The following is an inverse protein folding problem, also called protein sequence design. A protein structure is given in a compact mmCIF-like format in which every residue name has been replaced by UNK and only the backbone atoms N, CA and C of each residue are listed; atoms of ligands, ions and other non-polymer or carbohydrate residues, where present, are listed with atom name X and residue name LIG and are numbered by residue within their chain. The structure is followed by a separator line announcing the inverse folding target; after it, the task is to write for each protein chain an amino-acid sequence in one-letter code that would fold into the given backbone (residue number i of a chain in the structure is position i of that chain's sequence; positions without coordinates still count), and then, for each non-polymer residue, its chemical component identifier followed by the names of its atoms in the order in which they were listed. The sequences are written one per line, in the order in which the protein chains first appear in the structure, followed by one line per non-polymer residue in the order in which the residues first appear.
data_IF_481041741377
#
_entry.id   IF_481041741377
#
_cell.length_a   1.000
_cell.length_b   1.000
_cell.length_c   1.000
_cell.angle_alpha   90.00
_cell.angle_beta   90.00
_cell.angle_gamma   90.00
#
_symmetry.space_group_name_H-M   'P 1'
#
loop_
_entity.id
_entity.type
_entity.pdbx_description
1 polymer ?
#
# COMPACT_ATOMS: atom_id res chain seq x y z
N UNK A 1 -9.16 34.24 10.62
CA UNK A 1 -8.35 34.97 9.61
C UNK A 1 -8.46 34.80 7.80
N UNK A 2 -8.72 36.30 7.40
CA UNK A 2 -8.59 36.40 5.44
C UNK A 2 -10.47 37.02 5.81
N UNK A 3 -10.92 37.65 6.41
CA UNK A 3 -12.19 38.18 6.40
C UNK A 3 -11.58 39.68 6.19
N UNK A 4 -12.00 40.43 5.61
CA UNK A 4 -11.33 41.99 4.91
C UNK A 4 -12.22 43.27 4.56
N UNK A 5 -12.31 43.90 5.18
CA UNK A 5 -13.23 45.11 5.25
C UNK A 5 -13.28 45.54 3.82
N UNK A 6 -13.57 45.79 2.58
CA UNK A 6 -13.86 46.30 1.29
C UNK A 6 -14.16 47.79 1.08
N UNK A 7 -15.37 47.90 1.51
CA UNK A 7 -15.99 49.53 1.74
C UNK A 7 -16.35 49.85 3.39
N UNK A 8 -16.29 51.13 3.05
CA UNK A 8 -17.04 51.98 3.84
C UNK A 8 -17.58 53.03 3.37
N UNK A 9 -18.68 53.51 4.88
CA UNK A 9 -19.76 54.95 4.15
C UNK A 9 -19.21 56.24 4.88
N UNK A 10 -19.87 57.23 4.69
CA UNK A 10 -19.15 58.42 5.40
C UNK A 10 -17.55 58.73 5.70
N UNK A 11 -16.47 58.63 5.03
CA UNK A 11 -15.07 58.68 4.93
C UNK A 11 -14.93 57.69 6.08
N UNK A 12 -14.97 56.75 6.68
CA UNK A 12 -15.03 55.29 6.70
C UNK A 12 -13.52 54.91 6.37
N UNK A 13 -12.33 54.41 7.06
CA UNK A 13 -11.51 53.73 6.32
C UNK A 13 -11.26 52.49 6.67
N UNK A 14 -11.33 51.66 5.89
CA UNK A 14 -11.15 50.09 5.87
C UNK A 14 -9.24 49.74 5.82
N UNK A 15 -8.79 48.78 7.19
CA UNK A 15 -7.31 48.58 6.94
C UNK A 15 -7.71 47.48 7.52
N UNK A 16 -7.62 46.52 6.10
CA UNK A 16 -7.32 44.87 6.66
C UNK A 16 -8.86 44.01 7.36
N UNK A 17 -8.91 43.84 8.33
CA UNK A 17 -10.19 43.24 8.85
C UNK A 17 -10.33 44.60 9.66
N UNK A 18 -10.26 45.63 9.66
CA UNK A 18 -10.94 46.88 10.94
C UNK A 18 -11.47 47.69 9.76
N UNK A 19 -12.00 48.77 10.37
CA UNK A 19 -13.07 50.16 9.48
C UNK A 19 -12.84 50.73 10.92
N UNK A 20 -12.61 52.11 10.55
CA UNK A 20 -12.55 53.38 11.50
C UNK A 20 -13.51 54.96 10.87
N UNK A 21 -14.17 55.20 12.04
CA UNK A 21 -14.55 56.50 11.60
C UNK A 21 -13.77 57.36 12.58
N UNK A 22 -13.75 58.67 12.50
CA UNK A 22 -13.56 60.14 13.08
C UNK A 22 -14.04 61.21 12.55
N UNK A 23 -15.25 61.44 13.36
CA UNK A 23 -15.33 63.02 13.12
C UNK A 23 -15.36 64.05 14.52
N UNK A 24 -14.97 65.04 13.91
CA UNK A 24 -14.77 66.20 14.81
C UNK A 24 -15.51 67.44 15.05
N UNK A 25 -16.85 67.21 14.68
CA UNK A 25 -17.40 68.64 14.04
C UNK A 25 -18.55 68.32 15.29
N UNK A 26 -19.46 68.96 15.17
CA UNK A 26 -20.75 68.34 15.77
C UNK A 26 -21.74 67.38 15.55
N UNK A 27 -21.89 66.05 16.56
CA UNK A 27 -22.13 65.20 15.34
C UNK A 27 -23.81 65.41 15.44
N UNK A 28 -24.31 64.43 14.58
CA UNK A 28 -25.88 63.74 14.30
C UNK A 28 -26.13 62.90 14.62
N UNK A 29 -27.13 62.34 14.72
CA UNK A 29 -27.66 61.01 14.47
C UNK A 29 -27.19 60.40 12.85
N UNK A 30 -26.63 59.59 12.69
CA UNK A 30 -26.16 58.71 11.70
C UNK A 30 -26.03 57.57 11.46
N UNK A 31 -26.45 56.81 10.44
CA UNK A 31 -26.14 55.47 10.27
C UNK A 31 -24.66 54.86 9.39
N UNK A 32 -24.16 54.37 9.71
CA UNK A 32 -22.89 54.13 9.33
C UNK A 32 -22.46 52.82 8.60
N UNK A 33 -22.04 52.33 7.06
CA UNK A 33 -22.20 51.30 6.97
C UNK A 33 -20.84 50.71 6.39
N UNK A 34 -20.36 49.19 6.16
CA UNK A 34 -19.15 48.95 5.75
C UNK A 34 -19.41 47.90 4.83
N UNK A 35 -18.84 47.01 4.06
CA UNK A 35 -18.94 46.02 3.12
C UNK A 35 -17.34 45.11 4.14
N UNK A 36 -17.84 43.89 4.14
CA UNK A 36 -17.07 42.82 4.61
C UNK A 36 -16.76 41.58 3.28
N UNK A 37 -15.61 41.72 2.82
CA UNK A 37 -15.52 39.78 2.39
C UNK A 37 -15.06 38.70 3.00
N UNK A 38 -16.16 37.90 2.58
CA UNK A 38 -15.49 36.49 3.30
C UNK A 38 -14.45 35.47 2.32
N UNK A 39 -13.91 35.23 2.84
CA UNK A 39 -13.06 34.39 2.39
C UNK A 39 -13.20 33.23 1.33
N UNK A 40 -12.94 32.63 0.74
CA UNK A 40 -13.74 31.19 0.19
C UNK A 40 -12.63 29.65 0.83
N UNK A 41 -12.05 29.87 1.81
CA UNK A 41 -11.99 29.12 2.72
C UNK A 41 -12.31 29.07 4.23
N UNK A 42 -13.02 29.93 4.52
CA UNK A 42 -13.91 30.78 5.84
C UNK A 42 -14.25 29.31 6.55
N UNK A 43 -14.08 28.44 7.89
CA UNK A 43 -14.80 27.83 8.52
C UNK A 43 -16.26 27.72 8.59
N UNK A 44 -16.95 26.99 8.58
CA UNK A 44 -18.17 26.90 8.48
C UNK A 44 -18.96 27.53 9.98
N UNK A 45 -20.10 27.92 10.44
CA UNK A 45 -20.25 28.25 11.37
C UNK A 45 -20.26 29.81 12.42
N UNK A 46 -20.61 30.01 13.26
CA UNK A 46 -20.54 31.58 13.88
C UNK A 46 -19.39 31.90 13.82
N UNK A 47 -19.20 33.13 13.66
CA UNK A 47 -18.24 34.71 13.11
C UNK A 47 -18.64 35.69 13.86
N UNK A 48 -18.03 36.17 14.94
CA UNK A 48 -18.01 37.03 15.80
C UNK A 48 -16.61 38.33 15.42
N UNK A 49 -18.25 39.12 15.12
CA UNK A 49 -17.38 40.73 15.32
C UNK A 49 -17.44 41.39 16.38
N UNK A 50 -16.36 42.74 16.52
CA UNK A 50 -16.06 43.18 17.39
C UNK A 50 -15.87 44.22 17.03
N UNK A 51 -16.01 45.24 18.05
CA UNK A 51 -15.54 46.99 17.69
C UNK A 51 -16.11 47.85 19.06
N UNK A 52 -15.56 48.63 18.81
CA UNK A 52 -15.64 50.11 19.90
C UNK A 52 -16.07 51.37 19.62
N UNK A 53 -16.60 52.25 20.01
CA UNK A 53 -16.94 53.42 19.89
C UNK A 53 -16.80 54.18 21.00
N UNK A 54 -16.47 55.65 20.97
CA UNK A 54 -16.22 56.50 21.86
C UNK A 54 -17.28 57.81 21.28
N UNK A 55 -18.01 58.35 22.49
CA UNK A 55 -19.02 59.90 21.97
C UNK A 55 -18.72 61.15 22.97
N UNK A 56 -17.76 61.03 23.51
CA UNK A 56 -16.98 61.85 24.35
C UNK A 56 -17.37 61.25 25.93
N UNK A 57 -18.08 60.07 26.46
CA UNK A 57 -17.73 59.63 27.86
C UNK A 57 -16.68 57.98 28.05
N UNK A 58 -16.13 58.22 27.50
CA UNK A 58 -14.94 56.96 27.30
C UNK A 58 -15.09 55.69 26.03
N UNK A 59 -14.30 55.04 25.94
CA UNK A 59 -14.34 53.67 25.13
C UNK A 59 -15.57 53.10 25.69
N UNK A 60 -16.44 52.70 24.54
CA UNK A 60 -17.61 51.53 25.24
C UNK A 60 -17.53 50.55 23.98
N UNK A 61 -17.73 49.18 24.17
CA UNK A 61 -18.32 48.25 22.93
C UNK A 61 -19.21 48.44 22.22
N UNK A 62 -18.98 47.71 20.97
CA UNK A 62 -20.78 47.53 20.36
C UNK A 62 -21.27 46.19 20.88
N UNK A 63 -22.01 46.08 21.28
CA UNK A 63 -22.54 44.84 21.85
C UNK A 63 -24.13 44.50 21.34
N UNK A 64 -24.43 45.10 19.50
CA UNK A 64 -25.55 45.21 19.15
C UNK A 64 -25.27 43.99 18.45
N UNK A 65 -26.29 43.53 17.15
CA UNK A 65 -25.92 42.07 16.47
C UNK A 65 -24.12 41.77 15.72
N UNK A 66 -23.73 40.85 16.34
CA UNK A 66 -22.05 41.39 16.35
C UNK A 66 -21.89 38.94 15.90
N UNK A 67 -22.84 39.13 15.46
CA UNK A 67 -22.41 37.55 14.92
C UNK A 67 -22.86 37.31 13.57
N UNK A 68 -22.44 36.80 12.94
CA UNK A 68 -22.51 36.64 11.32
C UNK A 68 -22.62 34.26 11.36
N UNK A 69 -23.57 33.61 10.98
CA UNK A 69 -23.28 32.33 10.38
C UNK A 69 -23.17 32.29 9.00
N UNK A 70 -21.62 32.11 8.79
CA UNK A 70 -21.13 31.35 7.58
C UNK A 70 -21.70 29.95 7.32
N UNK A 71 -22.87 29.94 6.47
CA UNK A 71 -23.56 28.79 5.95
C UNK A 71 -22.31 27.97 5.10
N UNK A 72 -22.41 26.82 4.67
CA UNK A 72 -21.86 26.46 3.13
C UNK A 72 -23.13 27.42 2.01
N UNK A 73 -22.42 27.11 0.93
CA UNK A 73 -23.47 27.62 0.21
C UNK A 73 -24.85 26.53 0.02
N UNK A 74 -26.02 27.39 0.14
CA UNK A 74 -26.76 26.40 0.46
C UNK A 74 -27.03 25.55 -0.80
N UNK A 75 -26.94 24.14 -0.67
CA UNK A 75 -26.79 23.14 -1.52
C UNK A 75 -27.85 23.20 -2.64
N UNK A 76 -27.66 23.15 -3.95
CA UNK A 76 -28.22 23.33 -5.23
C UNK A 76 -29.26 22.16 -4.44
N UNK A 77 -30.29 22.21 -5.12
CA UNK A 77 -31.57 21.50 -4.39
C UNK A 77 -30.73 20.06 -5.23
N UNK A 78 -30.83 19.19 -4.41
CA UNK A 78 -29.39 17.92 -5.12
C UNK A 78 -30.08 17.57 -6.21
N UNK A 79 -29.06 17.78 -7.65
CA UNK A 79 -29.28 17.60 -8.50
C UNK A 79 -28.90 15.65 -8.81
N UNK A 80 -29.73 15.32 -9.64
CA UNK A 80 -29.65 13.98 -10.50
C UNK A 80 -28.13 14.20 -10.53
N UNK A 81 -27.53 13.10 -9.42
CA UNK A 81 -25.91 12.81 -9.69
C UNK A 81 -25.55 11.66 -9.00
N UNK A 82 -24.68 11.09 -9.75
CA UNK A 82 -23.60 9.50 -8.83
C UNK A 82 -22.23 10.17 -9.16
N UNK A 83 -22.35 9.78 -7.36
CA UNK A 83 -20.70 10.21 -7.09
C UNK A 83 -19.66 9.12 -6.73
N UNK A 84 -18.72 8.75 -7.04
CA UNK A 84 -17.63 7.77 -7.14
C UNK A 84 -16.85 8.13 -5.94
N UNK A 85 -16.78 6.82 -5.13
CA UNK A 85 -15.99 7.28 -3.47
C UNK A 85 -14.90 5.88 -4.18
N UNK A 86 -13.76 6.61 -4.32
CA UNK A 86 -12.31 5.08 -4.61
C UNK A 86 -11.37 5.05 -3.40
N UNK A 87 -10.82 3.85 -3.25
CA UNK A 87 -9.53 4.22 -2.56
C UNK A 87 -8.44 4.81 -2.62
N UNK A 88 -8.07 5.66 -2.72
CA UNK A 88 -7.22 7.32 -2.77
C UNK A 88 -5.55 5.49 -3.34
N UNK A 89 -5.68 5.04 -2.47
CA UNK A 89 -4.28 3.76 -3.18
C UNK A 89 -4.67 2.49 -3.10
N UNK A 90 -3.79 1.81 -3.85
CA UNK A 90 -3.61 0.12 -3.94
C UNK A 90 -2.48 0.01 -4.49
N UNK A 91 -1.92 -1.42 -4.13
CA UNK A 91 -1.07 -2.14 -4.94
C UNK A 91 -1.54 -2.86 -6.05
N UNK A 92 -0.19 -3.21 -6.64
CA UNK A 92 -0.54 -4.19 -8.00
C UNK A 92 -1.28 -5.67 -7.29
N UNK A 93 -2.31 -6.21 -8.11
CA UNK A 93 -2.19 -7.27 -7.53
C UNK A 93 -3.66 -7.48 -7.04
N UNK A 94 -4.11 -5.87 -6.20
CA UNK A 94 -5.10 -5.84 -5.61
C UNK A 94 -6.04 -5.94 -6.05
N UNK A 95 -7.04 -6.26 -5.16
CA UNK A 95 -8.56 -6.16 -5.64
C UNK A 95 -9.38 -4.35 -4.80
N UNK A 96 -10.06 -4.43 -5.51
CA UNK A 96 -10.59 -3.02 -4.95
C UNK A 96 -12.26 -2.82 -4.57
N UNK A 97 -12.54 -2.27 -4.22
CA UNK A 97 -13.95 -2.22 -3.92
C UNK A 97 -14.59 -0.44 -4.56
N UNK A 98 -14.95 -0.07 -5.26
CA UNK A 98 -15.67 0.97 -6.09
C UNK A 98 -16.73 1.06 -5.10
N UNK A 99 -17.47 2.60 -4.57
CA UNK A 99 -18.73 3.10 -4.22
C UNK A 99 -19.34 4.23 -5.12
N UNK A 100 -20.32 3.99 -5.44
CA UNK A 100 -21.19 4.76 -6.81
C UNK A 100 -22.51 5.34 -5.06
N UNK A 101 -22.54 6.69 -5.38
CA UNK A 101 -23.55 7.29 -4.16
C UNK A 101 -24.45 7.90 -5.36
N UNK A 102 -25.59 7.21 -5.48
CA UNK A 102 -26.88 7.53 -5.68
C UNK A 102 -27.91 8.14 -5.80
N UNK A 103 -28.00 10.06 -6.20
CA UNK A 103 -28.99 10.48 -5.93
C UNK A 103 -29.99 10.78 -6.93
N UNK A 104 -31.61 10.64 -7.07
CA UNK A 104 -32.19 10.17 -7.71
C UNK A 104 -32.79 11.34 -8.39
N UNK A 105 -33.61 12.42 -6.99
CA UNK A 105 -34.38 13.31 -7.17
C UNK A 105 -35.17 13.48 -8.32
N UNK A 106 -36.57 12.54 -8.40
CA UNK A 106 -37.30 12.99 -9.62
C UNK A 106 -36.75 12.03 -10.53
N UNK A 107 -35.93 11.01 -10.77
CA UNK A 107 -35.54 10.53 -11.79
C UNK A 107 -36.61 9.10 -12.02
N UNK A 108 -36.92 8.72 -13.44
CA UNK A 108 -37.16 7.85 -14.11
C UNK A 108 -37.09 6.71 -14.25
N UNK A 109 -35.59 6.76 -14.07
CA UNK A 109 -34.52 5.18 -14.35
C UNK A 109 -33.05 5.26 -13.93
N UNK A 110 -32.80 4.40 -13.84
CA UNK A 110 -31.16 4.53 -13.55
C UNK A 110 -30.53 3.54 -14.59
N UNK A 111 -29.38 4.37 -15.43
CA UNK A 111 -28.78 3.78 -16.38
C UNK A 111 -27.30 4.75 -15.73
N UNK A 112 -26.69 3.38 -15.25
CA UNK A 112 -25.10 3.50 -15.15
C UNK A 112 -24.50 2.82 -16.14
N UNK A 113 -23.20 3.55 -16.79
CA UNK A 113 -22.54 2.83 -17.72
C UNK A 113 -20.50 3.46 -17.10
N UNK A 114 -20.07 2.46 -16.03
CA UNK A 114 -18.28 2.33 -15.21
C UNK A 114 -17.83 2.02 -16.38
N UNK A 115 -16.30 2.27 -16.26
CA UNK A 115 -15.18 2.20 -16.95
C UNK A 115 -14.16 2.05 -15.90
N UNK A 116 -13.34 0.87 -15.55
CA UNK A 116 -12.37 0.66 -15.03
C UNK A 116 -11.10 1.04 -16.12
N UNK A 117 -9.95 1.73 -15.00
CA UNK A 117 -8.85 2.02 -15.85
C UNK A 117 -7.78 0.77 -16.96
N UNK A 118 -7.61 0.86 -18.20
CA UNK A 118 -7.56 -0.59 -19.49
C UNK A 118 -6.49 -1.26 -18.92
N UNK A 119 -6.84 -2.46 -18.97
CA UNK A 119 -6.34 -3.82 -18.67
C UNK A 119 -6.84 -4.31 -17.57
N UNK A 120 -7.78 -3.91 -17.01
CA UNK A 120 -8.20 -3.84 -15.60
C UNK A 120 -9.06 -4.59 -15.30
N UNK A 121 -9.87 -5.56 -14.47
CA UNK A 121 -10.99 -5.77 -14.36
C UNK A 121 -12.09 -6.40 -13.76
N UNK A 122 -13.35 -5.71 -13.81
CA UNK A 122 -14.56 -5.84 -13.20
C UNK A 122 -14.93 -7.42 -12.90
N UNK A 123 -14.62 -7.74 -11.40
CA UNK A 123 -14.43 -8.94 -11.34
C UNK A 123 -16.53 -9.34 -10.26
N UNK A 124 -16.93 -8.23 -10.01
CA UNK A 124 -18.19 -8.31 -9.28
C UNK A 124 -18.78 -7.05 -9.01
N UNK A 125 -20.48 -7.25 -8.99
CA UNK A 125 -21.18 -5.41 -8.97
C UNK A 125 -22.06 -5.69 -8.21
N UNK A 126 -23.00 -5.46 -6.88
CA UNK A 126 -23.86 -5.10 -6.41
C UNK A 126 -25.51 -4.39 -7.18
N UNK A 127 -26.42 -4.66 -6.61
CA UNK A 127 -27.72 -4.57 -7.08
C UNK A 127 -28.41 -4.45 -8.58
N UNK A 128 -27.77 -6.24 -8.88
CA UNK A 128 -27.67 -6.41 -10.32
C UNK A 128 -27.21 -5.46 -11.37
N UNK A 129 -25.83 -4.78 -10.75
CA UNK A 129 -24.88 -4.51 -12.09
C UNK A 129 -24.22 -5.86 -13.11
N UNK A 130 -23.74 -5.84 -14.16
CA UNK A 130 -23.52 -6.43 -14.98
C UNK A 130 -21.69 -6.32 -15.87
N UNK A 131 -21.38 -6.70 -14.71
CA UNK A 131 -19.27 -6.96 -15.57
C UNK A 131 -19.23 -7.22 -16.49
N UNK A 132 -18.53 -6.66 -17.70
CA UNK A 132 -18.29 -7.22 -18.95
C UNK A 132 -16.43 -6.22 -19.30
N UNK A 133 -15.63 -7.02 -18.63
CA UNK A 133 -14.47 -6.87 -19.01
C UNK A 133 -13.76 -5.74 -17.88
N UNK A 134 -13.68 -4.55 -18.36
CA UNK A 134 -13.02 -3.37 -17.74
C UNK A 134 -14.44 -2.49 -17.56
N UNK A 135 -15.72 -2.93 -17.90
CA UNK A 135 -16.78 -2.22 -17.53
C UNK A 135 -18.15 -2.57 -16.39
N UNK A 136 -18.76 -1.53 -16.15
CA UNK A 136 -20.22 -2.22 -15.33
C UNK A 136 -21.16 -1.78 -15.62
N UNK A 137 -22.02 -2.43 -15.82
CA UNK A 137 -23.64 -1.42 -16.20
C UNK A 137 -24.65 -1.55 -15.60
N UNK A 138 -25.09 -0.58 -15.06
CA UNK A 138 -26.72 -1.01 -14.03
C UNK A 138 -28.24 -0.43 -15.24
N UNK A 139 -28.99 -1.14 -15.36
CA UNK A 139 -30.06 -0.67 -16.36
C UNK A 139 -31.83 -1.13 -15.48
N UNK A 140 -32.14 0.33 -14.76
CA UNK A 140 -33.51 -0.18 -13.55
C UNK A 140 -34.46 0.80 -14.15
N UNK A 141 -35.52 0.62 -14.57
CA UNK A 141 -36.64 1.25 -15.24
C UNK A 141 -37.71 1.59 -14.32
N UNK A 142 -37.62 0.94 -12.95
CA UNK A 142 -38.82 1.26 -12.43
C UNK A 142 -38.76 2.32 -10.49
N UNK A 143 -39.29 2.94 -10.61
CA UNK A 143 -39.43 3.97 -9.63
C UNK A 143 -38.21 3.82 -8.54
N UNK A 144 -37.12 5.03 -8.93
CA UNK A 144 -35.61 5.13 -8.38
C UNK A 144 -35.72 5.56 -7.26
N UNK A 145 -34.63 5.23 -6.35
CA UNK A 145 -34.68 5.71 -5.13
C UNK A 145 -33.69 5.80 -4.97
N UNK A 146 -32.69 6.96 -3.74
CA UNK A 146 -31.59 6.85 -3.56
C UNK A 146 -30.79 5.70 -2.54
N UNK A 147 -29.83 5.57 -3.38
CA UNK A 147 -28.85 3.93 -2.49
C UNK A 147 -27.46 4.45 -3.38
N UNK A 148 -26.63 3.14 -2.79
CA UNK A 148 -25.65 2.71 -3.10
C UNK A 148 -25.15 1.94 -3.52
N UNK A 149 -24.46 1.60 -5.05
CA UNK A 149 -24.17 0.76 -5.44
C UNK A 149 -22.75 0.77 -5.38
N UNK A 150 -22.25 -0.72 -5.74
CA UNK A 150 -20.81 -1.33 -5.15
C UNK A 150 -20.39 -2.32 -6.45
N UNK A 151 -18.82 -1.78 -6.75
CA UNK A 151 -18.48 -2.60 -7.70
C UNK A 151 -17.16 -3.16 -7.19
N UNK A 152 -16.81 -4.19 -7.59
CA UNK A 152 -15.44 -4.72 -7.31
C UNK A 152 -13.99 -4.84 -8.51
N UNK A 153 -12.95 -4.26 -8.45
CA UNK A 153 -11.91 -4.08 -9.85
C UNK A 153 -10.61 -4.73 -9.25
N UNK A 154 -10.28 -5.92 -10.28
CA UNK A 154 -9.06 -6.48 -9.90
C UNK A 154 -8.17 -5.72 -10.81
N UNK A 155 -6.66 -5.04 -10.34
CA UNK A 155 -5.45 -4.92 -10.46
C UNK A 155 -4.66 -5.38 -10.85
N UNK A 156 -4.30 -5.56 -12.52
CA UNK A 156 -3.32 -6.68 -13.03
C UNK A 156 -1.87 -6.31 -12.22
N UNK A 157 -1.17 -7.71 -11.95
CA UNK A 157 -0.17 -7.38 -11.37
C UNK A 157 1.37 -6.94 -11.83
N UNK A 158 1.05 -6.41 -13.02
CA UNK A 158 1.93 -5.79 -13.81
C UNK A 158 1.53 -4.41 -14.14
N UNK A 159 0.70 -3.67 -13.94
CA UNK A 159 0.09 -2.22 -14.14
C UNK A 159 1.08 -1.48 -14.25
N UNK A 160 0.61 -0.89 -14.86
CA UNK A 160 1.83 0.90 -14.67
C UNK A 160 1.91 1.26 -13.22
N UNK A 161 3.05 1.87 -12.89
CA UNK A 161 2.67 2.70 -11.81
C UNK A 161 1.66 3.97 -11.55
N UNK A 162 1.97 4.42 -10.59
CA UNK A 162 1.21 6.12 -11.02
C UNK A 162 -0.46 5.86 -11.00
N UNK A 163 -0.96 7.44 -11.01
CA UNK A 163 -2.45 7.66 -11.09
C UNK A 163 -3.07 6.92 -12.42
N UNK A 164 -4.02 5.90 -12.28
CA UNK A 164 -5.26 5.45 -12.89
C UNK A 164 -6.68 6.02 -13.04
N UNK A 165 -7.29 6.49 -14.04
CA UNK A 165 -8.17 7.27 -14.21
C UNK A 165 -9.38 6.40 -14.22
N UNK A 166 -10.41 6.23 -13.59
CA UNK A 166 -11.78 5.52 -13.82
C UNK A 166 -12.61 6.72 -14.77
N UNK A 167 -13.80 6.50 -15.40
CA UNK A 167 -14.59 7.28 -16.16
C UNK A 167 -15.52 6.79 -16.47
N UNK A 168 -16.98 7.20 -16.17
CA UNK A 168 -18.25 6.40 -16.86
C UNK A 168 -19.02 7.74 -16.56
N UNK A 169 -20.58 7.18 -17.25
CA UNK A 169 -21.53 8.20 -17.13
C UNK A 169 -22.88 7.74 -16.81
N UNK A 170 -23.82 8.05 -16.55
CA UNK A 170 -24.98 7.95 -16.04
C UNK A 170 -26.40 8.91 -16.98
N UNK A 171 -27.24 8.31 -16.90
CA UNK A 171 -28.91 9.18 -17.01
C UNK A 171 -29.78 8.58 -16.20
N UNK A 172 -30.39 9.79 -15.29
CA UNK A 172 -31.22 9.44 -14.58
C UNK A 172 -32.64 10.11 -14.58
N UNK A 173 -32.44 10.53 -16.00
CA UNK A 173 -33.89 10.79 -17.14
C UNK A 173 -33.86 11.76 -17.59
N UNK A 174 -32.33 13.32 -17.38
CA UNK A 174 -32.02 13.85 -17.67
C UNK A 174 -31.31 14.12 -18.71
N UNK A 175 -30.91 13.68 -19.27
CA UNK A 175 -29.39 12.80 -20.10
C UNK A 175 -28.51 12.63 -19.58
N UNK A 176 -27.51 12.22 -20.26
CA UNK A 176 -26.69 11.62 -19.76
C UNK A 176 -25.39 12.59 -19.45
N UNK A 177 -24.80 12.36 -18.36
CA UNK A 177 -23.84 13.02 -17.44
C UNK A 177 -22.70 11.99 -17.25
N UNK A 178 -21.36 13.05 -16.70
CA UNK A 178 -20.26 12.07 -16.47
C UNK A 178 -20.54 12.01 -14.54
N UNK A 179 -20.14 10.67 -14.02
CA UNK A 179 -20.00 10.24 -12.95
C UNK A 179 -19.11 11.65 -12.42
N UNK A 180 -18.88 12.11 -11.11
CA UNK A 180 -18.26 13.38 -10.38
C UNK A 180 -17.60 12.19 -9.26
N UNK A 181 -16.39 13.23 -8.49
CA UNK A 181 -16.41 12.87 -6.84
C UNK A 181 -14.49 12.34 -7.46
N UNK A 182 -14.21 11.06 -6.91
CA UNK A 182 -13.01 10.54 -7.20
C UNK A 182 -12.68 9.95 -8.57
N UNK A 183 -12.18 9.97 -9.51
CA UNK A 183 -12.18 9.56 -11.15
C UNK A 183 -10.23 9.16 -10.73
N UNK A 184 -9.57 9.14 -9.53
CA UNK A 184 -8.08 8.27 -9.67
C UNK A 184 -7.83 7.64 -8.48
N UNK A 185 -7.12 6.65 -9.22
CA UNK A 185 -6.59 5.50 -7.63
C UNK A 185 -5.17 6.00 -8.42
N UNK A 186 -3.79 5.85 -7.41
CA UNK A 186 -2.55 5.97 -7.31
C UNK A 186 -2.62 4.35 -6.89
N UNK A 187 -1.53 3.71 -8.04
CA UNK A 187 -1.18 2.71 -7.97
C UNK A 187 0.33 3.13 -7.79
N UNK A 188 0.72 1.95 -6.18
CA UNK A 188 2.22 2.23 -6.13
C UNK A 188 2.34 0.29 -6.23
N UNK A 189 3.70 0.55 -6.39
CA UNK A 189 4.87 -0.52 -6.34
C UNK A 189 4.91 -0.96 -4.78
N UNK A 190 5.30 -1.56 -4.25
CA UNK A 190 5.85 -2.12 -2.76
C UNK A 190 7.10 -1.96 -2.93
N UNK A 191 7.89 -0.84 -2.41
CA UNK A 191 9.37 -0.55 -2.62
C UNK A 191 10.08 -1.07 -1.46
N UNK A 192 10.01 -2.81 -1.92
CA UNK A 192 10.48 -3.60 -1.09
C UNK A 192 11.96 -3.20 -0.67
N UNK A 193 12.82 -2.92 0.45
CA UNK A 193 13.84 -2.27 0.84
C UNK A 193 14.85 -3.48 0.77
N UNK A 194 16.15 -3.23 0.70
CA UNK A 194 17.36 -4.28 0.32
C UNK A 194 17.22 -5.03 1.90
N UNK A 195 17.07 -6.64 1.57
CA UNK A 195 17.19 -7.48 2.32
C UNK A 195 16.45 -8.68 2.16
N UNK A 196 16.00 -9.26 3.15
CA UNK A 196 15.56 -10.80 3.11
C UNK A 196 13.84 -10.35 3.59
N UNK A 197 12.97 -10.78 2.48
CA UNK A 197 11.84 -10.70 2.18
C UNK A 197 11.04 -11.97 2.77
N UNK A 198 10.12 -11.54 3.70
CA UNK A 198 9.30 -12.99 4.74
C UNK A 198 7.93 -12.56 4.30
N UNK A 199 7.91 -13.25 3.09
CA UNK A 199 6.39 -13.55 2.99
C UNK A 199 5.29 -14.11 4.02
N UNK A 200 4.13 -14.20 4.13
CA UNK A 200 2.88 -14.64 4.99
C UNK A 200 3.46 -16.23 5.46
N UNK A 201 3.61 -16.87 6.49
CA UNK A 201 3.37 -18.46 6.54
C UNK A 201 5.25 -18.63 6.77
N UNK A 202 5.66 -19.76 6.20
CA UNK A 202 6.60 -20.25 6.46
C UNK A 202 7.61 -19.65 5.46
N UNK A 203 8.64 -19.30 5.69
CA UNK A 203 10.26 -18.95 5.08
C UNK A 203 11.19 -19.79 5.07
N UNK A 204 11.66 -19.83 3.98
CA UNK A 204 12.61 -20.81 4.61
C UNK A 204 14.05 -19.96 3.86
N UNK A 205 15.02 -19.93 4.47
CA UNK A 205 16.13 -18.71 4.43
C UNK A 205 17.24 -18.77 4.68
N UNK A 206 18.21 -17.96 3.95
CA UNK A 206 19.84 -18.58 4.18
C UNK A 206 20.30 -16.94 4.39
N UNK A 207 21.72 -17.32 4.99
CA UNK A 207 22.84 -16.09 5.24
C UNK A 207 24.02 -16.58 4.49
N UNK A 208 24.42 -16.22 3.31
CA UNK A 208 25.93 -16.96 2.56
C UNK A 208 27.00 -16.94 3.39
N UNK A 209 26.88 -15.43 3.82
CA UNK A 209 28.59 -15.00 4.80
C UNK A 209 28.01 -14.72 6.19
N UNK A 210 29.25 -14.62 6.94
CA UNK A 210 29.55 -14.55 8.55
C UNK A 210 28.85 -12.71 8.46
N UNK A 211 28.08 -12.70 9.30
CA UNK A 211 27.53 -11.18 9.80
C UNK A 211 28.37 -11.00 10.97
N UNK A 212 28.53 -9.24 10.74
CA UNK A 212 28.72 -8.62 11.97
C UNK A 212 28.28 -8.73 13.46
N UNK A 213 27.90 -8.71 13.31
CA UNK A 213 26.03 -9.19 14.20
C UNK A 213 25.19 -10.44 13.35
N UNK A 214 25.38 -11.98 14.38
CA UNK A 214 24.87 -12.89 13.61
C UNK A 214 23.73 -13.27 14.90
N UNK A 215 23.71 -12.22 16.02
CA UNK A 215 22.40 -12.26 16.82
C UNK A 215 20.96 -12.63 16.00
N UNK A 216 19.86 -14.14 16.16
CA UNK A 216 18.56 -13.73 15.99
C UNK A 216 18.20 -12.51 16.66
N UNK A 217 18.65 -12.08 17.66
CA UNK A 217 17.46 -10.86 18.28
C UNK A 217 17.96 -9.53 17.65
N UNK A 218 19.10 -9.29 17.27
CA UNK A 218 19.53 -8.28 16.58
C UNK A 218 18.79 -8.44 15.03
N UNK A 219 18.98 -9.39 14.35
CA UNK A 219 18.89 -9.45 12.68
C UNK A 219 17.55 -9.68 12.90
N UNK A 220 16.61 -10.16 13.19
CA UNK A 220 15.26 -10.02 13.29
C UNK A 220 14.35 -8.89 14.68
N UNK A 221 15.11 -7.77 14.82
CA UNK A 221 14.89 -7.11 15.58
C UNK A 221 13.58 -6.47 15.18
N UNK A 222 13.24 -6.11 14.09
CA UNK A 222 11.76 -5.46 13.55
C UNK A 222 10.95 -6.50 12.83
N UNK A 223 11.53 -7.62 13.22
CA UNK A 223 10.08 -9.00 12.88
C UNK A 223 9.41 -9.12 13.71
N UNK A 224 8.12 -9.46 13.39
CA UNK A 224 7.14 -9.88 13.99
C UNK A 224 6.87 -11.25 13.50
N UNK A 225 7.68 -12.36 14.26
CA UNK A 225 7.62 -14.02 14.29
C UNK A 225 7.08 -14.75 15.15
N UNK A 226 5.87 -16.05 14.86
CA UNK A 226 5.54 -16.89 16.04
C UNK A 226 6.11 -17.36 16.64
N UNK A 227 7.01 -17.89 15.92
CA UNK A 227 7.74 -19.76 16.86
C UNK A 227 9.40 -19.12 16.04
N UNK A 228 10.36 -19.65 17.29
CA UNK A 228 11.57 -19.45 17.45
C UNK A 228 12.47 -19.91 16.35
N UNK A 229 13.13 -19.23 15.63
CA UNK A 229 14.19 -19.70 14.52
C UNK A 229 14.80 -20.81 14.36
N UNK A 230 14.11 -22.01 13.41
CA UNK A 230 14.91 -22.64 13.64
C UNK A 230 15.43 -23.72 12.26
N UNK A 231 17.27 -24.78 12.85
CA UNK A 231 17.46 -25.43 12.03
C UNK A 231 17.45 -26.64 11.86
N UNK A 232 17.44 -27.42 10.68
CA UNK A 232 17.57 -28.57 10.82
C UNK A 232 18.94 -29.21 10.77
N UNK A 233 19.30 -29.85 11.80
CA UNK A 233 20.73 -30.63 11.90
C UNK A 233 20.54 -31.88 10.94
N UNK A 234 21.47 -31.95 10.18
CA UNK A 234 21.38 -33.66 9.67
C UNK A 234 22.50 -34.58 10.71
N UNK A 235 23.06 -33.73 11.45
CA UNK A 235 24.07 -34.42 12.10
C UNK A 235 22.79 -34.81 13.27
N UNK A 236 22.49 -34.31 14.16
CA UNK A 236 21.25 -34.95 15.00
C UNK A 236 20.13 -35.34 14.03
N UNK A 237 19.44 -35.25 13.23
CA UNK A 237 18.46 -35.54 12.44
C UNK A 237 17.50 -34.76 13.38
N UNK A 238 17.72 -33.31 13.42
CA UNK A 238 16.45 -32.52 14.53
C UNK A 238 16.54 -31.22 13.81
N UNK A 239 15.45 -30.72 14.48
CA UNK A 239 15.19 -28.86 13.99
C UNK A 239 15.87 -28.46 15.87
N UNK A 240 16.58 -27.83 15.70
CA UNK A 240 17.11 -27.01 16.38
C UNK A 240 17.23 -25.84 16.52
N UNK A 241 16.94 -24.79 17.97
CA UNK A 241 16.37 -23.51 18.00
C UNK A 241 17.95 -22.79 17.96
N UNK A 242 17.93 -21.91 17.47
CA UNK A 242 19.19 -20.92 17.25
C UNK A 242 19.51 -20.08 17.79
N UNK A 243 20.44 -19.22 18.28
CA UNK A 243 20.59 -17.87 18.92
C UNK A 243 21.16 -16.80 18.10
N UNK A 244 21.90 -17.72 17.06
CA UNK A 244 22.91 -16.58 16.21
C UNK A 244 22.58 -17.56 14.80
N UNK A 245 22.71 -16.55 13.50
CA UNK A 245 22.40 -17.20 12.25
C UNK A 245 23.95 -17.17 11.80
N UNK A 246 24.55 -18.60 11.39
CA UNK A 246 25.50 -18.86 10.82
C UNK A 246 25.55 -19.06 9.22
N UNK A 247 26.58 -18.80 8.62
CA UNK A 247 26.78 -18.67 7.04
C UNK A 247 26.09 -19.80 6.32
N UNK A 248 25.80 -20.42 5.34
CA UNK A 248 25.35 -21.36 4.91
C UNK A 248 24.61 -22.14 5.11
N UNK A 249 23.73 -21.93 6.41
CA UNK A 249 22.97 -22.90 6.77
C UNK A 249 21.23 -22.15 6.47
N UNK A 250 20.36 -23.20 6.42
CA UNK A 250 18.82 -22.93 6.29
C UNK A 250 17.95 -22.73 7.29
N UNK A 251 17.47 -22.05 7.56
CA UNK A 251 16.53 -21.23 8.85
C UNK A 251 14.98 -21.20 8.07
N UNK A 252 14.30 -21.90 9.01
CA UNK A 252 13.23 -21.43 9.22
C UNK A 252 12.20 -20.84 10.32
N UNK A 253 11.68 -19.54 8.99
CA UNK A 253 11.22 -18.30 10.30
C UNK A 253 9.23 -18.64 9.57
N UNK A 254 8.52 -17.91 10.25
CA UNK A 254 7.29 -17.98 10.77
C UNK A 254 7.00 -16.78 10.79
N UNK A 255 6.63 -16.11 9.48
CA UNK A 255 5.79 -14.29 9.37
C UNK A 255 3.85 -14.92 10.15
N UNK A 256 4.09 -14.30 10.97
CA UNK A 256 2.09 -14.51 11.12
C UNK A 256 1.54 -13.54 10.68
N UNK A 257 1.82 -12.24 10.18
CA UNK A 257 1.26 -11.16 9.66
C UNK A 257 0.62 -12.03 8.20
N UNK A 258 -0.32 -11.30 8.14
CA UNK A 258 -1.21 -11.47 6.59
C UNK A 258 -0.37 -10.50 5.45
N UNK A 259 0.30 -9.75 6.04
CA UNK A 259 1.41 -8.75 5.28
C UNK A 259 2.70 -9.61 5.12
N UNK A 260 3.77 -9.04 3.89
CA UNK A 260 5.09 -9.33 3.92
C UNK A 260 6.55 -8.40 4.93
N UNK A 261 6.77 -9.20 5.55
CA UNK A 261 8.04 -8.84 6.58
C UNK A 261 9.60 -8.58 5.64
N UNK A 262 10.25 -7.49 5.86
CA UNK A 262 11.53 -7.62 5.34
C UNK A 262 12.43 -7.49 6.51
N UNK A 263 12.86 -8.17 6.10
CA UNK A 263 14.76 -8.24 7.51
C UNK A 263 15.56 -7.65 6.28
N UNK A 264 15.39 -6.04 7.11
CA UNK A 264 16.28 -5.01 6.10
C UNK A 264 17.94 -5.15 5.98
N UNK A 265 18.77 -5.13 4.96
CA UNK A 265 19.61 -5.07 4.48
C UNK A 265 20.78 -4.31 5.43
N UNK A 266 20.71 -3.68 6.28
CA UNK A 266 21.72 -3.42 6.90
C UNK A 266 21.67 -3.76 8.36
N UNK A 267 20.97 -4.86 8.49
CA UNK A 267 20.99 -5.69 9.61
C UNK A 267 21.54 -7.32 8.99
N UNK A 268 22.05 -6.99 7.99
CA UNK A 268 22.79 -7.94 7.04
C UNK A 268 24.29 -7.49 7.03
N UNK A 269 24.62 -6.79 7.59
CA UNK A 269 26.16 -6.28 7.30
C UNK A 269 27.31 -7.36 7.15
N UNK A 270 28.12 -7.73 6.42
CA UNK A 270 28.86 -9.34 6.45
C UNK A 270 30.26 -8.28 7.53
N UNK A 271 30.80 -9.12 7.72
CA UNK A 271 31.74 -9.40 8.81
C UNK A 271 32.98 -9.19 7.91
N UNK A 272 33.85 -7.87 8.00
CA UNK A 272 34.85 -7.06 7.12
C UNK A 272 36.01 -8.32 6.72
N UNK A 273 36.54 -8.93 7.61
CA UNK A 273 37.82 -10.27 7.36
C UNK A 273 37.29 -11.31 7.85
N UNK A 274 36.11 -11.69 6.89
CA UNK A 274 35.45 -13.26 7.19
C UNK A 274 36.54 -14.05 6.41
N UNK A 275 36.58 -15.28 6.78
CA UNK A 275 37.17 -16.16 6.11
C UNK A 275 36.32 -16.96 5.00
N UNK A 276 36.48 -17.38 3.92
CA UNK A 276 34.82 -18.06 3.33
C UNK A 276 34.28 -19.13 4.07
N UNK A 277 33.34 -18.86 4.15
CA UNK A 277 32.63 -20.10 4.87
C UNK A 277 32.25 -21.13 4.42
N UNK A 278 32.89 -22.00 5.61
CA UNK A 278 31.98 -23.82 5.64
C UNK A 278 31.17 -24.05 5.89
N UNK A 279 30.36 -25.40 5.52
CA UNK A 279 29.28 -26.42 6.72
C UNK A 279 29.87 -27.34 6.00
N UNK A 280 29.81 -28.56 7.20
CA UNK A 280 29.74 -29.72 7.09
C UNK A 280 28.19 -30.35 6.65
N UNK A 281 28.49 -31.19 5.56
CA UNK A 281 27.47 -31.85 5.28
C UNK A 281 27.52 -33.63 5.39
N UNK A 282 26.22 -33.69 5.79
CA UNK A 282 26.04 -35.09 6.48
C UNK A 282 25.05 -36.01 5.08
N UNK A 283 25.58 -36.83 4.93
CA UNK A 283 24.30 -38.16 4.49
C UNK A 283 22.84 -38.26 5.16
N UNK A 284 22.19 -38.15 3.56
CA UNK A 284 21.04 -37.85 4.17
C UNK A 284 20.48 -36.35 3.65
N UNK A 285 19.58 -35.79 4.27
CA UNK A 285 18.87 -34.34 3.76
C UNK A 285 19.50 -33.16 4.73
N UNK A 286 19.87 -32.46 4.10
CA UNK A 286 20.88 -31.13 4.75
C UNK A 286 19.80 -29.90 4.59
N UNK A 287 19.37 -28.91 5.63
CA UNK A 287 19.28 -27.56 5.67
C UNK A 287 19.87 -26.52 5.00
N UNK A 288 20.46 -26.29 3.55
CA UNK A 288 21.46 -25.48 3.34
C UNK A 288 21.07 -24.15 2.78
N UNK A 289 21.98 -23.03 2.81
CA UNK A 289 21.75 -21.95 2.15
C UNK A 289 22.53 -21.85 1.30
N UNK A 290 22.58 -21.05 0.58
CA UNK A 290 23.30 -20.26 -0.73
C UNK A 290 24.76 -19.79 -0.70
N UNK A 291 25.32 -20.39 -1.39
CA UNK A 291 27.12 -20.07 -1.37
C UNK A 291 27.77 -19.17 -1.80
N UNK A 292 27.23 -18.50 -2.74
CA UNK A 292 27.91 -17.11 -3.67
C UNK A 292 26.90 -15.62 -2.40
N UNK A 293 27.47 -15.30 -2.16
CA UNK A 293 26.85 -13.66 -1.71
C UNK A 293 26.68 -12.44 -2.53
N UNK A 294 26.52 -12.76 -4.38
CA UNK A 294 26.48 -11.60 -4.95
C UNK A 294 25.45 -11.86 -6.08
N UNK A 295 26.11 -13.16 -6.76
CA UNK A 295 25.49 -13.61 -7.86
C UNK A 295 24.23 -14.58 -7.49
N UNK A 296 23.60 -14.48 -8.96
CA UNK A 296 22.85 -16.04 -8.95
C UNK A 296 23.63 -17.14 -9.57
N UNK A 297 23.59 -18.12 -8.98
CA UNK A 297 24.55 -19.49 -9.88
C UNK A 297 23.38 -20.44 -10.23
N UNK A 298 23.79 -21.29 -11.03
CA UNK A 298 23.36 -22.76 -11.14
C UNK A 298 23.83 -23.65 -10.09
N UNK A 299 23.28 -24.75 -9.60
CA UNK A 299 23.23 -25.12 -8.64
C UNK A 299 24.77 -26.55 -8.58
N UNK A 300 24.90 -26.82 -10.61
CA UNK A 300 25.97 -27.05 -10.63
C UNK A 300 27.71 -26.12 -10.27
N UNK A 301 27.37 -25.08 -10.21
CA UNK A 301 28.07 -24.12 -9.74
C UNK A 301 28.19 -23.56 -8.44
N UNK A 302 26.97 -23.75 -8.01
CA UNK A 302 26.95 -23.17 -6.40
C UNK A 302 27.67 -24.34 -5.37
N UNK A 303 27.07 -25.74 -5.92
CA UNK A 303 27.37 -26.99 -5.21
C UNK A 303 28.53 -27.42 -5.42
N UNK A 304 29.28 -26.69 -6.59
CA UNK A 304 30.99 -27.35 -6.55
C UNK A 304 31.83 -28.21 -5.79
N UNK A 305 31.50 -27.68 -4.53
CA UNK A 305 32.39 -28.01 -3.45
C UNK A 305 31.96 -29.57 -3.08
N UNK A 306 30.83 -29.94 -3.08
CA UNK A 306 30.04 -30.83 -2.96
C UNK A 306 29.72 -31.86 -4.17
N UNK A 307 30.00 -31.70 -5.30
CA UNK A 307 29.64 -31.94 -6.57
C UNK A 307 29.14 -33.61 -6.68
N UNK A 308 30.43 -34.35 -6.19
CA UNK A 308 30.16 -35.76 -5.69
C UNK A 308 29.54 -36.64 -5.03
N UNK A 309 29.45 -35.74 -3.76
CA UNK A 309 28.56 -36.12 -2.86
C UNK A 309 27.08 -35.66 -2.39
N UNK A 310 26.27 -35.23 -3.30
CA UNK A 310 25.36 -35.06 -3.62
C UNK A 310 24.17 -35.32 -4.60
N UNK A 311 22.32 -35.67 -4.44
CA UNK A 311 21.88 -36.48 -5.63
C UNK A 311 20.90 -35.53 -6.06
N UNK A 312 20.34 -34.37 -4.76
CA UNK A 312 18.48 -34.26 -5.33
C UNK A 312 18.97 -32.66 -4.62
N UNK A 313 18.24 -31.52 -5.01
CA UNK A 313 17.97 -30.25 -4.40
C UNK A 313 16.60 -29.73 -4.56
N UNK A 314 15.98 -29.24 -3.26
CA UNK A 314 14.96 -28.75 -3.38
C UNK A 314 14.77 -27.36 -2.59
N UNK A 315 14.23 -27.11 -3.71
CA UNK A 315 13.78 -25.00 -3.32
C UNK A 315 13.67 -24.19 -5.19
N UNK A 316 13.98 -23.07 -4.80
CA UNK A 316 13.25 -22.27 -3.17
C UNK A 316 11.76 -22.23 -2.75
N UNK A 317 11.59 -22.66 -1.57
CA UNK A 317 10.28 -22.77 -1.08
C UNK A 317 9.26 -21.87 -1.20
N UNK A 318 7.82 -22.37 -1.37
CA UNK A 318 6.45 -21.17 -2.09
C UNK A 318 5.53 -21.48 -1.52
N UNK A 319 5.55 -21.91 0.00
CA UNK A 319 4.07 -21.46 0.64
C UNK A 319 3.45 -22.25 0.40
N UNK A 320 3.35 -23.37 -1.05
CA UNK A 320 2.14 -23.74 -0.76
C UNK A 320 2.09 -25.36 -0.56
N UNK A 321 0.54 -25.57 0.16
CA UNK A 321 0.18 -26.66 0.67
C UNK A 321 0.51 -28.25 -0.12
N UNK A 322 0.74 -28.43 -1.68
CA UNK A 322 0.81 -29.29 -2.52
C UNK A 322 1.70 -29.59 -3.26
N UNK A 323 2.64 -28.06 -3.63
CA UNK A 323 4.29 -28.16 -4.47
C UNK A 323 4.84 -27.22 -3.59
N UNK A 324 5.52 -27.38 -1.97
CA UNK A 324 5.98 -26.48 -1.61
C UNK A 324 7.57 -26.15 -1.85
N UNK A 325 7.91 -26.54 -2.97
CA UNK A 325 8.96 -26.15 -3.80
C UNK A 325 8.70 -25.76 -4.75
N UNK A 326 9.54 -24.77 -5.14
CA UNK A 326 9.49 -24.34 -6.91
C UNK A 326 10.14 -25.43 -7.90
N UNK A 327 11.09 -25.94 -7.33
CA UNK A 327 12.25 -27.03 -8.41
C UNK A 327 12.65 -27.91 -7.63
N UNK A 328 12.91 -29.23 -8.26
CA UNK A 328 13.90 -30.29 -7.77
C UNK A 328 14.94 -30.38 -8.52
N UNK A 329 15.98 -30.52 -8.36
CA UNK A 329 17.07 -30.31 -9.24
C UNK A 329 17.77 -31.70 -8.82
N UNK A 330 18.20 -32.95 -9.87
CA UNK A 330 18.98 -33.83 -10.09
C UNK A 330 20.30 -33.38 -10.16
N UNK A 331 21.20 -34.12 -10.09
CA UNK A 331 22.93 -33.78 -10.18
C UNK A 331 22.93 -34.92 -10.94
N UNK A 332 23.97 -34.18 -11.87
CA UNK A 332 24.51 -34.70 -13.22
C UNK A 332 23.45 -34.64 -14.20
N UNK A 333 22.48 -34.43 -14.14
CA UNK A 333 21.42 -34.39 -15.35
C UNK A 333 21.41 -32.86 -15.76
N UNK A 334 20.41 -32.86 -17.02
CA UNK A 334 20.92 -31.09 -17.75
C UNK A 334 19.78 -30.67 -17.71
N UNK A 335 19.19 -29.79 -17.98
CA UNK A 335 18.19 -29.13 -18.58
C UNK A 335 16.74 -29.73 -18.04
N UNK A 336 15.56 -29.02 -18.55
CA UNK A 336 14.45 -29.13 -18.42
C UNK A 336 13.53 -30.40 -18.40
N UNK A 337 13.58 -31.78 -17.30
CA UNK A 337 13.08 -33.23 -17.03
C UNK A 337 11.70 -33.22 -17.33
N UNK A 338 10.91 -32.59 -16.29
CA UNK A 338 9.56 -32.31 -16.65
C UNK A 338 9.02 -31.77 -14.76
N UNK A 339 8.25 -30.43 -15.53
CA UNK A 339 7.20 -30.25 -14.30
C UNK A 339 8.14 -29.32 -13.67
N UNK A 340 8.36 -29.20 -12.28
CA UNK A 340 9.39 -28.66 -11.41
C UNK A 340 10.79 -29.03 -11.58
N UNK A 341 10.76 -31.06 -12.15
CA UNK A 341 12.13 -31.31 -12.20
C UNK A 341 12.75 -31.04 -13.27
N UNK A 342 14.19 -30.94 -12.67
CA UNK A 342 14.99 -29.87 -13.35
C UNK A 342 16.28 -30.89 -13.21
N UNK A 343 17.60 -30.81 -14.41
CA UNK A 343 19.04 -30.82 -14.00
C UNK A 343 19.75 -29.87 -13.56
N UNK A 344 21.02 -29.80 -12.87
CA UNK A 344 21.31 -28.93 -11.78
C UNK A 344 22.10 -27.61 -12.83
N UNK A 345 22.51 -27.95 -13.72
CA UNK A 345 22.53 -27.02 -14.69
C UNK A 345 21.48 -25.51 -14.80
N UNK A 346 20.47 -25.99 -14.66
CA UNK A 346 19.49 -24.80 -14.66
C UNK A 346 18.82 -24.73 -13.62
N UNK A 347 19.04 -25.14 -12.65
CA UNK A 347 17.99 -25.08 -11.42
C UNK A 347 19.44 -23.96 -10.77
N UNK A 348 18.43 -22.66 -10.85
CA UNK A 348 19.24 -21.36 -10.41
C UNK A 348 19.13 -21.28 -9.12
N UNK A 349 20.07 -20.93 -7.76
CA UNK A 349 20.18 -20.36 -6.53
C UNK A 349 20.31 -19.09 -6.32
N UNK A 350 19.67 -18.64 -5.00
CA UNK A 350 20.07 -16.95 -5.18
C UNK A 350 20.32 -16.70 -3.68
N UNK A 351 20.95 -15.50 -3.56
CA UNK A 351 20.80 -15.04 -2.24
C UNK A 351 20.00 -15.41 -1.05
N UNK A 352 20.16 -15.53 0.23
CA UNK A 352 19.02 -15.71 0.96
C UNK A 352 18.18 -16.24 0.84
N UNK A 353 17.98 -17.32 0.09
CA UNK A 353 17.42 -18.64 0.09
C UNK A 353 17.93 -19.44 0.27
N UNK A 354 17.46 -20.61 1.19
CA UNK A 354 17.42 -21.97 1.90
C UNK A 354 16.67 -22.99 0.80
N UNK A 355 17.56 -24.30 0.86
CA UNK A 355 17.68 -25.42 0.17
C UNK A 355 17.54 -27.00 0.77
N UNK A 356 17.14 -27.86 0.17
CA UNK A 356 17.69 -29.03 0.52
C UNK A 356 18.01 -29.63 0.03
N UNK A 357 19.28 -30.28 0.55
CA UNK A 357 19.81 -30.95 -0.50
C UNK A 357 20.12 -31.96 -0.03
N UNK A 358 19.93 -33.28 -0.58
CA UNK A 358 20.33 -34.80 -0.47
C UNK A 358 21.25 -34.94 -1.14
N UNK A 359 22.43 -35.34 0.62
CA UNK A 359 23.83 -35.17 0.32
C UNK A 359 24.20 -37.24 0.76
N UNK A 360 25.05 -37.94 -0.28
CA UNK A 360 25.16 -39.35 -0.08
C UNK A 360 26.32 -39.30 1.07
N UNK A 361 26.74 -38.70 1.02
CA UNK A 361 27.83 -38.83 2.60
C UNK A 361 28.81 -37.77 2.41
N UNK A 362 29.33 -37.51 3.75
CA UNK A 362 29.94 -36.76 4.69
C UNK A 362 31.18 -35.68 3.57
N UNK A 363 30.35 -34.48 3.75
CA UNK A 363 31.50 -33.75 2.79
C UNK A 363 31.56 -32.30 3.53
N UNK A 364 32.07 -31.36 2.62
CA UNK A 364 32.67 -29.89 2.99
C UNK A 364 31.88 -28.64 1.83
N UNK A 365 30.93 -28.02 1.99
CA UNK A 365 30.20 -27.27 1.32
C UNK A 365 31.01 -26.07 1.90
N UNK A 366 31.39 -25.47 0.57
CA UNK A 366 32.17 -24.18 0.51
C UNK A 366 31.94 -22.87 -0.24
N UNK A 367 31.37 -21.86 0.70
CA UNK A 367 31.58 -20.59 0.05
C UNK A 367 32.00 -20.45 -1.23
N UNK A 368 31.27 -19.63 -1.96
CA UNK A 368 31.84 -19.73 -3.82
C UNK A 368 32.64 -18.38 -3.92
#
# INVERSE_FOLDING_TARGET
AGWTVTGASDGGTPDGNYVRWAEFGTPANATYTYTVQIPGDAALGLHTFSGDYNLGSGTNAIDCDTQINVVGEPGEPAEQNVCRDLTAKAQLGDEITVELAITVDGADRILIDEMAPAGWTVTGASDGGTPDGNYVRWAKFDTPVNATYTYTVQIPGDAAQGLHTFSGDYNLGSGTNAIDCDTQVEVEVVVIPEGIVLLPGWNFVSVPYELENPSVDYVLADINYSLPVTYYSASTGLFETVSDLEPLKGYWIKNPEEGIQVILGELLVPKEWAVPATLTVYEGWNAIGYTDPKYILDAETALTSIDESYTTIMGPFKNDPYEPYEQVGWNGQTGVINGIHVGTDVFYMGPYEAFWVLVTQEDMLGAV
#
